data_IF_654344127869
#
_entry.id   IF_654344127869
#
_cell.length_a   1.000
_cell.length_b   1.000
_cell.length_c   1.000
_cell.angle_alpha   90.00
_cell.angle_beta   90.00
_cell.angle_gamma   90.00
#
_symmetry.space_group_name_H-M   'P 1'
#
loop_
_entity.id
_entity.type
_entity.pdbx_description
1 polymer ?
#
# COMPACT_ATOMS: atom_id res chain seq x y z
N UNK A 1 1.49 6.38 9.98
CA UNK A 1 1.46 5.29 8.08
C UNK A 1 2.17 6.98 7.60
N UNK A 2 1.93 7.72 7.32
CA UNK A 2 2.42 8.76 6.22
C UNK A 2 4.24 9.05 6.40
N UNK A 3 4.64 8.64 7.16
CA UNK A 3 6.29 8.78 7.41
C UNK A 3 6.62 7.53 6.12
N UNK A 4 6.19 6.43 6.76
CA UNK A 4 6.32 4.99 5.67
C UNK A 4 6.10 5.10 4.73
N UNK A 5 4.67 5.64 4.20
CA UNK A 5 4.46 5.59 3.09
C UNK A 5 5.66 6.65 2.05
N UNK A 6 5.83 7.74 2.58
CA UNK A 6 6.39 9.02 2.21
C UNK A 6 8.20 8.23 1.65
N UNK A 7 8.81 7.11 2.95
CA UNK A 7 9.70 6.45 2.53
C UNK A 7 9.58 5.59 1.57
N UNK A 8 8.78 5.11 1.91
CA UNK A 8 8.17 3.41 0.88
C UNK A 8 8.52 3.99 -0.68
N UNK A 9 7.48 5.06 -1.34
CA UNK A 9 7.17 5.87 -2.14
C UNK A 9 8.65 6.03 -2.75
N UNK A 10 9.49 6.87 -2.02
CA UNK A 10 11.37 7.49 -2.33
C UNK A 10 11.71 6.20 -2.52
N UNK A 11 12.18 5.47 -1.43
CA UNK A 11 12.37 4.07 -2.19
C UNK A 11 12.45 3.52 -3.25
N UNK A 12 10.92 3.26 -3.40
CA UNK A 12 10.35 2.76 -4.93
C UNK A 12 11.42 3.51 -5.85
N UNK A 13 11.08 5.33 -5.89
CA UNK A 13 11.52 6.27 -6.99
C UNK A 13 12.97 5.72 -7.28
N UNK A 14 13.86 6.02 -5.79
CA UNK A 14 14.79 6.17 -6.29
C UNK A 14 15.62 4.82 -6.87
N UNK A 15 14.65 3.35 -6.61
CA UNK A 15 15.00 2.19 -6.91
C UNK A 15 15.11 2.49 -8.70
N UNK A 16 14.29 2.69 -8.78
CA UNK A 16 13.45 2.75 -10.49
C UNK A 16 14.83 3.33 -11.29
N UNK A 17 15.12 4.94 -10.75
CA UNK A 17 16.27 5.25 -10.92
C UNK A 17 17.03 4.93 -11.28
N UNK A 18 18.16 3.35 -10.23
CA UNK A 18 19.07 3.43 -10.28
C UNK A 18 19.33 2.25 -11.15
N UNK A 19 18.10 1.71 -11.77
CA UNK A 19 17.35 0.82 -12.89
C UNK A 19 17.90 1.68 -13.92
N UNK A 20 16.99 2.34 -14.45
CA UNK A 20 17.12 3.69 -15.34
C UNK A 20 19.03 3.98 -15.55
N UNK A 21 19.89 4.35 -14.62
CA UNK A 21 21.22 4.61 -14.81
C UNK A 21 21.77 3.22 -15.03
N UNK A 22 21.82 1.90 -14.87
CA UNK A 22 22.34 0.95 -15.04
C UNK A 22 21.79 0.47 -16.62
N UNK A 23 21.13 0.28 -17.06
CA UNK A 23 20.34 0.30 -18.60
C UNK A 23 21.35 1.40 -19.15
N UNK A 24 21.09 2.85 -19.34
CA UNK A 24 22.06 4.36 -19.69
C UNK A 24 23.69 3.44 -19.41
N UNK A 25 23.96 3.34 -18.74
CA UNK A 25 25.39 1.95 -18.86
C UNK A 25 25.28 1.21 -19.64
N UNK A 26 24.77 0.23 -19.36
CA UNK A 26 25.11 -0.89 -20.59
C UNK A 26 24.52 -0.57 -21.69
N UNK A 27 23.71 0.41 -22.46
CA UNK A 27 23.69 0.66 -23.45
C UNK A 27 25.13 1.58 -23.99
N UNK A 28 25.77 2.38 -23.12
CA UNK A 28 27.19 2.75 -23.69
C UNK A 28 28.21 1.68 -23.31
N UNK A 29 28.02 0.88 -22.48
CA UNK A 29 29.60 -0.49 -22.79
C UNK A 29 28.97 -2.05 -23.23
N UNK A 30 28.07 -1.98 -23.86
CA UNK A 30 27.58 -3.29 -23.91
C UNK A 30 26.07 -3.49 -24.62
N UNK A 31 26.03 -2.05 -25.81
CA UNK A 31 24.95 -2.09 -26.94
C UNK A 31 24.26 -3.41 -27.71
N UNK A 32 25.33 -3.40 -28.15
CA UNK A 32 24.75 -4.95 -28.86
C UNK A 32 23.93 -6.39 -28.15
N UNK A 33 24.59 -6.45 -27.11
CA UNK A 33 23.59 -7.21 -26.04
C UNK A 33 22.24 -6.49 -25.97
N UNK A 34 22.12 -5.10 -25.07
CA UNK A 34 21.16 -4.71 -25.43
C UNK A 34 19.86 -4.22 -26.60
N UNK A 35 20.20 -4.36 -27.20
CA UNK A 35 20.03 -4.25 -28.70
C UNK A 35 19.10 -6.08 -28.86
N UNK A 36 19.74 -7.25 -28.96
CA UNK A 36 19.70 -8.45 -28.58
C UNK A 36 18.75 -8.70 -27.87
N UNK A 37 18.32 -7.96 -26.81
CA UNK A 37 17.46 -8.40 -25.85
C UNK A 37 16.38 -8.34 -26.02
N UNK A 38 16.23 -6.71 -26.43
CA UNK A 38 15.07 -6.08 -27.08
C UNK A 38 14.09 -6.62 -27.91
N UNK A 39 15.42 -7.19 -29.09
CA UNK A 39 14.75 -8.38 -30.69
C UNK A 39 14.24 -9.34 -29.48
N UNK A 40 14.35 -10.02 -28.99
CA UNK A 40 14.23 -11.09 -28.10
C UNK A 40 12.69 -10.81 -27.55
N UNK A 41 12.82 -9.82 -26.93
CA UNK A 41 11.30 -9.41 -26.05
C UNK A 41 10.37 -8.94 -27.29
N UNK A 42 10.48 -8.60 -28.60
CA UNK A 42 9.10 -7.98 -29.40
C UNK A 42 9.40 -9.55 -29.97
N UNK A 43 10.24 -10.37 -30.08
CA UNK A 43 9.68 -11.50 -30.83
C UNK A 43 8.95 -11.99 -30.08
N UNK A 44 8.96 -12.35 -28.91
CA UNK A 44 8.52 -13.00 -27.64
C UNK A 44 6.80 -12.29 -27.58
N UNK A 45 6.44 -11.17 -27.91
CA UNK A 45 4.96 -10.37 -28.15
C UNK A 45 4.49 -10.53 -29.47
N UNK A 46 5.07 -11.47 -30.24
CA UNK A 46 4.83 -11.78 -31.83
C UNK A 46 5.34 -10.84 -32.64
N UNK A 47 6.45 -10.48 -32.18
CA UNK A 47 6.76 -9.94 -33.80
C UNK A 47 7.67 -10.75 -34.70
N UNK A 48 7.62 -11.01 -36.29
CA UNK A 48 8.98 -12.04 -36.65
C UNK A 48 9.93 -10.92 -36.65
N UNK A 49 10.86 -11.79 -36.01
CA UNK A 49 12.59 -11.70 -36.34
C UNK A 49 13.09 -11.07 -37.01
N UNK A 50 12.84 -10.64 -38.35
CA UNK A 50 12.92 -9.67 -39.16
C UNK A 50 12.32 -8.08 -39.05
N UNK A 51 11.00 -8.23 -38.57
CA UNK A 51 10.51 -6.97 -38.14
C UNK A 51 11.22 -6.15 -36.66
N UNK A 52 10.92 -7.35 -35.71
CA UNK A 52 11.65 -6.93 -34.97
C UNK A 52 13.21 -6.36 -34.78
N UNK A 53 14.12 -6.74 -35.71
CA UNK A 53 15.40 -6.27 -35.46
C UNK A 53 14.88 -5.02 -36.67
N UNK A 54 14.38 -4.77 -37.24
CA UNK A 54 14.19 -3.46 -38.45
C UNK A 54 13.84 -2.30 -36.90
N UNK A 55 12.42 -2.42 -36.47
CA UNK A 55 12.26 -2.05 -35.26
C UNK A 55 13.52 -1.05 -34.34
N UNK A 56 13.90 -2.18 -33.66
CA UNK A 56 14.81 -2.03 -32.58
C UNK A 56 16.11 -1.41 -33.19
N UNK A 57 16.70 -2.15 -34.12
CA UNK A 57 17.94 -0.93 -34.70
C UNK A 57 17.78 0.08 -34.87
N UNK A 58 16.13 0.33 -35.67
CA UNK A 58 15.59 1.91 -35.87
C UNK A 58 15.65 2.71 -34.30
N UNK A 59 15.04 2.03 -33.44
CA UNK A 59 14.62 2.92 -31.98
C UNK A 59 16.40 3.11 -31.20
N UNK A 60 16.75 2.08 -31.51
CA UNK A 60 18.49 2.43 -30.92
C UNK A 60 19.57 3.32 -31.37
N UNK A 61 19.27 4.18 -32.30
CA UNK A 61 19.50 5.36 -33.04
C UNK A 61 19.38 6.62 -32.15
N UNK A 62 18.06 6.31 -30.92
CA UNK A 62 17.87 7.26 -29.98
C UNK A 62 17.52 6.83 -29.03
N UNK A 63 19.30 6.71 -28.52
CA UNK A 63 19.46 6.15 -27.28
C UNK A 63 18.56 6.66 -25.96
N UNK A 64 18.40 7.59 -25.50
CA UNK A 64 17.61 8.26 -24.19
C UNK A 64 16.11 7.88 -24.47
N UNK A 65 15.76 7.67 -25.73
CA UNK A 65 14.20 7.36 -26.26
C UNK A 65 14.42 5.70 -25.51
N UNK A 66 15.22 5.17 -25.99
CA UNK A 66 15.62 3.68 -26.66
C UNK A 66 15.32 2.96 -25.36
N UNK A 67 16.29 3.90 -24.30
CA UNK A 67 16.43 3.28 -22.64
C UNK A 67 14.60 3.46 -22.06
N UNK A 68 14.11 4.68 -22.31
CA UNK A 68 13.30 4.59 -21.58
C UNK A 68 12.08 3.79 -22.40
N UNK A 69 12.09 2.98 -23.12
CA UNK A 69 11.51 2.15 -23.70
C UNK A 69 11.99 0.81 -23.10
N UNK A 70 13.28 0.82 -23.10
CA UNK A 70 13.78 -0.76 -22.25
C UNK A 70 13.29 -0.61 -20.88
N UNK A 71 13.03 0.18 -20.24
CA UNK A 71 12.82 0.13 -19.34
C UNK A 71 11.32 -0.57 -18.67
N UNK A 72 10.40 0.49 -20.07
CA UNK A 72 9.18 0.03 -19.92
C UNK A 72 8.45 -1.60 -20.60
N UNK A 73 9.86 -2.11 -21.23
CA UNK A 73 9.32 -3.56 -22.20
C UNK A 73 10.11 -4.53 -21.62
N UNK A 74 11.39 -4.72 -20.97
CA UNK A 74 11.98 -5.53 -20.17
C UNK A 74 11.77 -5.21 -18.46
N UNK A 75 12.07 -4.77 -17.84
CA UNK A 75 11.85 -4.28 -16.54
C UNK A 75 10.31 -3.67 -15.94
N UNK A 76 9.61 -3.64 -17.06
CA UNK A 76 7.87 -3.33 -16.60
C UNK A 76 7.85 -2.02 -15.57
N UNK A 77 8.91 -1.27 -15.44
CA UNK A 77 9.13 -0.06 -14.74
C UNK A 77 8.49 1.30 -15.39
N UNK A 78 7.73 2.74 -14.61
CA UNK A 78 7.41 3.45 -15.13
C UNK A 78 8.76 4.16 -14.66
N UNK A 79 9.20 5.16 -15.08
CA UNK A 79 10.35 6.10 -14.82
C UNK A 79 9.50 7.30 -14.11
N UNK A 80 9.93 7.41 -12.81
CA UNK A 80 9.04 8.84 -12.28
C UNK A 80 9.62 9.97 -12.83
N UNK A 81 8.79 11.06 -13.02
CA UNK A 81 9.19 12.15 -13.00
C UNK A 81 9.95 13.26 -11.56
N UNK A 82 10.42 13.93 -12.70
CA UNK A 82 11.54 15.15 -11.93
C UNK A 82 11.04 15.46 -10.75
N UNK A 83 9.73 15.88 -10.10
CA UNK A 83 8.94 16.19 -9.18
C UNK A 83 8.77 15.01 -7.88
N UNK A 84 9.32 13.78 -8.43
CA UNK A 84 8.86 12.43 -7.46
C UNK A 84 8.68 12.37 -6.11
N UNK A 85 9.98 13.06 -5.29
CA UNK A 85 10.27 13.77 -4.35
C UNK A 85 8.99 14.36 -3.59
N UNK A 86 8.46 15.52 -4.11
CA UNK A 86 7.45 16.63 -3.72
C UNK A 86 6.14 15.32 -3.88
N UNK A 87 5.68 14.30 -5.17
CA UNK A 87 4.92 13.76 -4.92
C UNK A 87 4.84 12.77 -3.74
N UNK A 88 6.16 11.48 -3.60
CA UNK A 88 5.95 10.68 -2.44
C UNK A 88 5.40 11.46 -1.10
N UNK A 89 6.14 12.73 -1.27
CA UNK A 89 5.86 13.75 0.23
C UNK A 89 4.16 13.86 0.03
N UNK A 90 3.36 14.42 -1.13
CA UNK A 90 2.08 14.70 -0.97
C UNK A 90 1.48 13.24 -0.58
N UNK A 91 2.06 12.29 -1.16
CA UNK A 91 1.15 10.70 -0.90
C UNK A 91 1.10 10.34 0.90
N UNK A 92 2.60 10.44 1.35
CA UNK A 92 3.09 10.44 3.09
C UNK A 92 1.93 11.25 3.49
N UNK A 93 1.96 12.59 3.18
CA UNK A 93 1.05 13.44 3.72
C UNK A 93 -0.54 13.47 3.58
N UNK A 94 -1.10 12.73 2.66
CA UNK A 94 -2.48 12.35 2.48
C UNK A 94 -2.80 10.79 2.43
N UNK A 95 -1.85 10.25 3.03
CA UNK A 95 -2.45 9.14 4.10
C UNK A 95 -2.16 9.47 5.47
N UNK A 96 -1.44 10.09 5.79
CA UNK A 96 -1.32 10.72 7.50
C UNK A 96 -2.49 11.31 7.35
N UNK A 97 -3.25 11.74 6.94
CA UNK A 97 -4.53 12.62 6.92
C UNK A 97 -5.11 11.89 7.12
N UNK A 98 -5.32 10.96 6.07
CA UNK A 98 -6.61 9.72 5.86
C UNK A 98 -6.65 8.70 7.41
N UNK A 99 -5.18 8.23 7.46
CA UNK A 99 -5.19 7.41 8.79
C UNK A 99 -5.36 8.42 10.13
N UNK A 100 -5.05 9.31 9.93
CA UNK A 100 -5.68 10.60 11.66
C UNK A 100 -7.38 10.54 11.49
N UNK A 101 -8.24 10.62 9.86
CA UNK A 101 -9.27 11.53 10.33
C UNK A 101 -10.06 9.86 10.83
N UNK A 102 -9.61 8.86 9.42
CA UNK A 102 -10.63 7.79 9.86
C UNK A 102 -10.29 6.97 11.06
N UNK A 103 -8.69 7.04 11.59
CA UNK A 103 -8.55 5.98 13.03
C UNK A 103 -9.67 7.00 13.93
N UNK A 104 -9.35 8.34 13.66
CA UNK A 104 -10.42 8.56 14.85
C UNK A 104 -11.63 8.37 15.21
N UNK A 105 -12.45 8.10 14.20
CA UNK A 105 -13.76 7.51 14.76
C UNK A 105 -14.29 6.96 15.21
N UNK A 106 -13.64 5.32 15.39
CA UNK A 106 -13.70 4.28 16.16
C UNK A 106 -13.70 4.74 17.96
N UNK A 107 -12.71 5.67 17.80
CA UNK A 107 -12.58 6.89 19.18
C UNK A 107 -13.42 7.48 19.40
N UNK A 108 -13.79 8.38 18.22
CA UNK A 108 -14.95 9.37 18.83
C UNK A 108 -16.11 8.75 19.30
N UNK A 109 -16.35 7.52 18.78
CA UNK A 109 -17.68 6.71 19.08
C UNK A 109 -17.35 6.37 20.61
N UNK A 110 -16.33 5.87 21.19
CA UNK A 110 -15.73 5.60 22.21
C UNK A 110 -16.14 6.91 23.72
N UNK A 111 -15.87 8.20 22.57
CA UNK A 111 -15.84 9.00 23.83
C UNK A 111 -17.34 9.66 23.93
N UNK A 112 -17.91 10.00 22.44
CA UNK A 112 -19.13 10.72 22.37
C UNK A 112 -20.22 10.13 23.15
N UNK A 113 -20.79 8.54 23.01
CA UNK A 113 -21.56 7.53 23.41
C UNK A 113 -21.63 8.11 24.73
N UNK A 114 -20.61 7.52 25.99
CA UNK A 114 -20.60 7.77 27.32
C UNK A 114 -20.64 8.90 27.43
N UNK A 115 -20.79 10.37 26.43
CA UNK A 115 -20.71 11.91 26.95
C UNK A 115 -22.40 12.32 27.02
N UNK A 116 -23.17 11.60 25.71
CA UNK A 116 -24.60 11.76 25.10
C UNK A 116 -25.39 10.90 26.49
N UNK A 117 -24.66 10.00 26.21
CA UNK A 117 -25.90 8.70 27.14
C UNK A 117 -24.73 7.84 28.66
N UNK A 118 -25.06 8.92 29.68
CA UNK A 118 -23.83 8.66 31.00
C UNK A 118 -24.32 7.53 32.06
N UNK A 119 -25.86 7.08 31.75
CA UNK A 119 -26.22 6.05 32.16
C UNK A 119 -26.23 4.55 31.48
N UNK A 120 -25.20 4.58 30.95
CA UNK A 120 -25.25 3.20 30.26
C UNK A 120 -24.15 1.93 30.78
N UNK A 121 -24.69 0.91 30.90
CA UNK A 121 -23.59 0.19 31.75
C UNK A 121 -22.71 -0.01 30.63
N UNK A 122 -21.69 -0.82 31.09
CA UNK A 122 -20.26 -0.78 30.28
C UNK A 122 -20.66 -1.83 29.52
N UNK A 123 -21.06 -2.76 29.35
CA UNK A 123 -21.25 -4.15 28.55
C UNK A 123 -22.13 -3.13 27.07
N UNK A 124 -22.86 -2.81 28.01
CA UNK A 124 -23.85 -1.97 26.17
C UNK A 124 -23.36 -0.66 25.46
N UNK A 125 -21.94 -0.38 26.34
CA UNK A 125 -21.38 0.69 25.70
C UNK A 125 -20.39 -0.33 24.82
N UNK A 126 -19.83 -1.16 25.18
CA UNK A 126 -19.23 -1.49 24.26
C UNK A 126 -19.66 -2.48 23.11
N UNK A 127 -20.69 -2.88 22.87
CA UNK A 127 -21.60 -3.51 22.41
C UNK A 127 -21.91 -2.31 21.35
N UNK A 128 -22.39 -1.51 21.37
CA UNK A 128 -22.36 0.26 20.51
C UNK A 128 -21.14 0.57 20.02
N UNK A 129 -19.71 0.09 20.75
CA UNK A 129 -18.55 0.82 19.97
C UNK A 129 -18.18 -0.36 18.85
N UNK A 130 -18.74 -1.43 19.33
CA UNK A 130 -18.27 -2.54 18.15
C UNK A 130 -19.18 -2.48 17.17
N UNK A 131 -20.35 -1.84 16.85
CA UNK A 131 -21.20 -2.03 15.75
C UNK A 131 -21.01 -0.54 15.53
N UNK A 132 -20.76 0.59 15.97
CA UNK A 132 -20.39 1.75 14.97
C UNK A 132 -18.85 1.41 14.61
N UNK A 133 -17.79 0.75 14.78
CA UNK A 133 -16.63 0.44 14.43
C UNK A 133 -16.65 -0.47 12.81
N UNK A 134 -17.63 -1.39 13.11
CA UNK A 134 -18.34 -2.53 11.99
C UNK A 134 -19.08 -1.27 10.80
N UNK A 135 -19.77 -0.71 11.42
CA UNK A 135 -20.56 0.39 9.88
C UNK A 135 -19.60 1.53 9.49
N UNK A 136 -18.74 1.87 10.19
CA UNK A 136 -17.09 2.89 9.60
C UNK A 136 -16.56 1.74 8.55
N UNK A 137 -15.79 0.70 9.33
CA UNK A 137 -15.13 -0.62 8.74
C UNK A 137 -15.96 -0.62 7.09
N UNK A 138 -17.20 -1.16 7.20
CA UNK A 138 -18.28 -1.34 5.97
C UNK A 138 -18.36 -0.43 5.19
N UNK A 139 -18.77 0.97 5.07
CA UNK A 139 -18.48 2.04 4.39
C UNK A 139 -17.43 2.27 4.15
N UNK A 140 -16.27 2.05 4.78
CA UNK A 140 -15.54 2.49 4.07
C UNK A 140 -14.74 1.39 3.00
N UNK A 141 -15.22 0.09 3.55
CA UNK A 141 -15.01 -0.80 2.05
C UNK A 141 -15.83 -0.30 1.01
N UNK A 142 -17.17 0.02 1.77
CA UNK A 142 -17.66 0.04 0.02
C UNK A 142 -17.80 1.41 -0.60
N UNK A 143 -17.05 2.34 0.05
CA UNK A 143 -16.42 3.48 -0.55
C UNK A 143 -15.28 3.11 -1.67
N UNK A 144 -14.22 2.54 -0.80
CA UNK A 144 -12.97 2.00 -1.91
C UNK A 144 -13.87 1.34 -3.31
N UNK A 145 -14.78 0.06 -3.58
CA UNK A 145 -15.85 -0.05 -4.15
C UNK A 145 -15.74 0.39 -5.58
N UNK A 146 -16.09 1.82 -5.13
CA UNK A 146 -16.52 2.83 -6.53
C UNK A 146 -15.38 2.76 -7.33
N UNK A 147 -14.35 2.88 -6.44
CA UNK A 147 -12.92 3.00 -7.54
C UNK A 147 -12.28 1.46 -7.94
N UNK A 148 -12.59 0.25 -7.49
CA UNK A 148 -11.84 -0.94 -7.84
C UNK A 148 -13.02 -1.47 -8.98
N UNK A 149 -14.19 -0.38 -8.98
CA UNK A 149 -15.44 -1.12 -9.95
C UNK A 149 -16.12 -2.35 -9.64
N UNK A 150 -15.88 -2.78 -7.92
CA UNK A 150 -16.00 -3.94 -7.75
C UNK A 150 -17.44 -4.18 -6.95
N UNK A 151 -18.30 -5.02 -6.53
CA UNK A 151 -19.54 -4.96 -5.85
C UNK A 151 -19.24 -4.55 -4.49
N UNK A 152 -19.91 -3.55 -3.93
CA UNK A 152 -19.64 -2.68 -2.71
C UNK A 152 -19.90 -3.50 -1.66
N UNK A 153 -20.74 -4.18 -2.16
CA UNK A 153 -21.77 -5.28 -0.47
C UNK A 153 -20.28 -5.89 -0.27
N UNK A 154 -19.87 -6.68 -1.11
CA UNK A 154 -18.69 -7.24 -1.04
C UNK A 154 -17.18 -7.16 -0.34
N UNK A 155 -16.66 -5.70 -1.06
CA UNK A 155 -15.64 -5.05 -0.25
C UNK A 155 -15.90 -4.49 0.71
N UNK A 156 -17.13 -4.00 1.18
CA UNK A 156 -17.69 -3.54 2.35
C UNK A 156 -17.52 -4.85 3.58
N UNK A 157 -17.89 -5.91 3.25
CA UNK A 157 -18.05 -7.25 3.83
C UNK A 157 -16.47 -7.83 4.20
N UNK A 158 -15.50 -7.72 3.32
CA UNK A 158 -14.34 -8.03 3.08
C UNK A 158 -13.26 -6.94 4.05
N UNK A 159 -14.02 -5.89 4.32
CA UNK A 159 -13.14 -4.80 5.03
C UNK A 159 -13.56 -4.98 6.95
N UNK A 160 -14.85 -5.01 6.75
CA UNK A 160 -14.85 -5.37 7.73
C UNK A 160 -14.92 -7.28 8.21
N UNK A 161 -14.74 -7.88 7.70
CA UNK A 161 -14.24 -9.05 8.31
C UNK A 161 -12.78 -9.23 8.59
N UNK A 162 -11.70 -8.67 7.84
CA UNK A 162 -10.34 -7.97 7.51
C UNK A 162 -10.41 -7.31 9.39
N UNK A 163 -10.94 -6.18 9.12
CA UNK A 163 -10.75 -5.23 10.20
C UNK A 163 -11.43 -6.09 11.74
N UNK A 164 -12.19 -6.60 11.33
CA UNK A 164 -12.99 -7.74 12.73
C UNK A 164 -12.05 -8.52 13.09
N UNK A 165 -10.94 -9.46 12.08
CA UNK A 165 -10.03 -10.25 13.23
C UNK A 165 -8.78 -9.65 13.48
N UNK A 166 -8.35 -8.70 13.05
CA UNK A 166 -7.38 -7.66 13.61
C UNK A 166 -7.78 -7.36 14.61
N UNK A 167 -8.84 -6.81 15.14
CA UNK A 167 -9.48 -6.50 16.50
C UNK A 167 -9.66 -7.42 17.37
N UNK A 168 -10.26 -8.72 16.88
CA UNK A 168 -10.01 -9.82 17.81
C UNK A 168 -8.68 -10.47 18.16
N UNK A 169 -7.89 -10.59 17.31
CA UNK A 169 -6.40 -11.01 17.81
C UNK A 169 -5.63 -9.78 18.79
N UNK A 170 -6.55 -8.50 18.31
CA UNK A 170 -5.83 -7.57 19.55
C UNK A 170 -6.15 -7.79 21.36
N UNK A 171 -7.63 -8.19 20.91
CA UNK A 171 -8.54 -7.83 21.77
C UNK A 171 -8.22 -9.55 22.72
N UNK A 172 -7.43 -10.65 21.83
CA UNK A 172 -7.56 -11.98 23.02
C UNK A 172 -5.65 -11.17 23.49
N UNK A 173 -4.91 -10.95 22.73
CA UNK A 173 -3.45 -10.76 23.21
C UNK A 173 -3.87 -9.83 24.64
N UNK A 174 -4.54 -8.57 24.33
CA UNK A 174 -4.66 -7.56 25.75
C UNK A 174 -5.35 -9.06 26.60
N UNK A 175 -6.16 -9.58 26.45
CA UNK A 175 -7.10 -10.48 27.52
C UNK A 175 -5.69 -11.50 28.10
N UNK A 176 -5.06 -12.05 27.14
CA UNK A 176 -3.93 -12.90 27.54
C UNK A 176 -3.17 -11.81 28.77
N UNK A 177 -2.36 -10.97 28.24
CA UNK A 177 -1.45 -9.81 28.89
C UNK A 177 -2.17 -9.61 30.21
N UNK A 178 -3.23 -9.11 30.33
CA UNK A 178 -3.92 -8.99 31.66
C UNK A 178 -3.94 -10.21 32.66
N UNK A 179 -4.34 -11.62 32.22
CA UNK A 179 -4.24 -12.34 32.70
C UNK A 179 -2.85 -12.51 33.49
N UNK A 180 -1.84 -12.42 32.48
CA UNK A 180 -0.63 -12.83 32.53
C UNK A 180 0.25 -11.47 34.58
N UNK A 181 -0.40 -10.47 34.20
CA UNK A 181 -0.47 -9.42 35.35
C UNK A 181 -0.81 -9.97 36.50
N UNK A 182 -2.27 -10.54 35.79
CA UNK A 182 -2.71 -10.60 37.22
C UNK A 182 -2.51 -11.77 38.66
N UNK A 183 -1.76 -12.78 37.80
CA UNK A 183 -1.16 -14.04 38.25
C UNK A 183 0.10 -13.26 38.97
N UNK A 184 0.83 -11.77 38.67
CA UNK A 184 2.24 -11.48 39.29
C UNK A 184 1.67 -10.93 40.25
N UNK A 185 0.95 -10.47 40.57
CA UNK A 185 0.43 -9.20 41.95
C UNK A 185 -0.51 -10.58 42.84
N UNK A 186 -0.78 -11.15 42.71
CA UNK A 186 -0.89 -12.62 43.28
C UNK A 186 -0.10 -13.09 44.32
N UNK A 187 0.91 -13.00 43.77
CA UNK A 187 2.51 -13.42 44.35
C UNK A 187 3.21 -12.63 45.30
N UNK A 188 3.08 -11.44 45.00
CA UNK A 188 3.77 -10.23 45.24
C UNK A 188 3.47 -9.92 46.54
N UNK A 189 1.80 -10.03 46.74
CA UNK A 189 1.33 -10.03 48.27
C UNK A 189 1.56 -10.73 49.37
N UNK A 190 2.46 -11.71 49.19
CA UNK A 190 2.91 -12.65 51.03
C UNK A 190 4.44 -12.11 50.90
N UNK A 191 4.85 -11.34 51.52
CA UNK A 191 6.12 -10.53 52.06
C UNK A 191 5.71 -9.48 52.91
#
# INVERSE_FOLDING_TARGET
>A
MGVGEFLSSKANNEWILSEKRREEWEMENFRDGEIQEMIDIYVSKGFTTEDATLVIKTMAKYEGFFVDIMMQQELELQVPDEDHVEQSMKEGFVMFCSFAFFGTAPLLGYTLIPWMFPHLESHTLFQSACVVTGLVLFMLGSIKSNFSRTNWFWSGCETLILGGSCATVAYTIGYFVNGLLDDDNETGGAL
#
